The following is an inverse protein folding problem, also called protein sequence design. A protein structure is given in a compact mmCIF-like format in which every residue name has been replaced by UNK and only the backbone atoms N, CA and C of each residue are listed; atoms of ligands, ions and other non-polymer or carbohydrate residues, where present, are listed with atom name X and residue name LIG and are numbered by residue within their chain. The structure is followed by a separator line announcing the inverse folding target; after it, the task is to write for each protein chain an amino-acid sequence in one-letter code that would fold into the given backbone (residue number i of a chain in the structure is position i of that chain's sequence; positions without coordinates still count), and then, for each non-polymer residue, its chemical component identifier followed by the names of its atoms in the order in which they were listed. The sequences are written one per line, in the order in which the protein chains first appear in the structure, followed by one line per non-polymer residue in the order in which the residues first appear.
data_IF_598949052740
#
_entry.id   IF_598949052740
#
_cell.length_a   1.000
_cell.length_b   1.000
_cell.length_c   1.000
_cell.angle_alpha   90.00
_cell.angle_beta   90.00
_cell.angle_gamma   90.00
#
_symmetry.space_group_name_H-M   'P 1'
#
loop_
_entity.id
_entity.type
_entity.pdbx_description
1 polymer ?
#
# COMPACT_ATOMS: atom_id res chain seq x y z
N UNK A 1 8.90 11.30 -11.61
CA UNK A 1 8.61 10.84 -10.26
C UNK A 1 7.51 10.69 -10.61
N UNK A 2 6.65 9.78 -9.84
CA UNK A 2 5.00 9.57 -9.39
C UNK A 2 4.55 9.88 -8.02
N UNK A 3 3.77 10.08 -7.77
CA UNK A 3 3.69 10.34 -6.05
C UNK A 3 1.88 9.58 -5.90
N UNK A 4 1.89 8.48 -5.20
CA UNK A 4 0.89 7.48 -5.31
C UNK A 4 0.32 7.52 -3.62
N UNK A 5 -0.83 8.17 -3.59
CA UNK A 5 -1.15 8.09 -1.83
C UNK A 5 -2.13 6.42 -1.74
N UNK A 6 -1.30 5.82 -0.75
CA UNK A 6 -1.31 4.94 0.20
C UNK A 6 -2.65 5.02 1.22
N UNK A 7 -3.68 4.01 1.05
CA UNK A 7 -4.39 4.16 2.35
C UNK A 7 -3.78 2.78 3.20
N UNK A 8 -3.55 2.60 4.37
CA UNK A 8 -3.58 0.78 4.87
C UNK A 8 -4.77 0.90 6.30
N UNK A 9 -5.64 -0.41 5.95
CA UNK A 9 -6.42 -0.71 6.65
C UNK A 9 -5.85 -2.27 7.12
N UNK A 10 -6.40 -1.99 8.42
CA UNK A 10 -6.08 -3.46 9.51
C UNK A 10 -4.60 -2.93 10.50
N UNK A 11 -4.36 -1.62 10.52
CA UNK A 11 -3.74 -1.11 11.89
C UNK A 11 -4.26 -0.21 12.66
N UNK A 12 -3.73 -1.18 13.94
CA UNK A 12 -4.28 -0.16 15.30
C UNK A 12 -3.84 0.91 15.41
N UNK A 13 -2.11 0.90 15.23
CA UNK A 13 -1.11 1.12 15.86
C UNK A 13 -0.79 2.74 14.89
N UNK A 14 -0.64 3.95 15.29
CA UNK A 14 -0.89 5.21 14.46
C UNK A 14 0.73 5.38 13.99
N UNK A 15 1.58 4.87 15.10
CA UNK A 15 3.42 4.81 15.08
C UNK A 15 3.51 3.62 14.14
N UNK A 16 2.91 2.83 13.35
CA UNK A 16 3.07 1.42 12.98
C UNK A 16 4.73 2.13 11.37
N UNK A 17 4.27 2.61 11.14
CA UNK A 17 5.25 3.14 10.03
C UNK A 17 6.52 3.85 10.86
N UNK A 18 6.82 4.36 11.18
CA UNK A 18 7.74 4.81 12.46
C UNK A 18 8.77 3.67 13.07
N UNK A 19 8.02 3.06 13.33
CA UNK A 19 8.38 1.47 14.09
C UNK A 19 9.07 0.22 12.93
N UNK A 20 8.58 0.33 11.36
CA UNK A 20 9.35 -0.83 10.92
C UNK A 20 10.67 -0.22 10.03
N UNK A 21 11.18 0.69 10.87
CA UNK A 21 12.53 0.82 10.33
C UNK A 21 12.44 1.57 8.77
N UNK A 22 11.59 1.58 8.04
CA UNK A 22 11.30 2.48 6.94
C UNK A 22 11.61 1.27 5.35
N UNK A 23 11.24 0.48 6.23
CA UNK A 23 11.44 -0.99 5.34
C UNK A 23 9.98 -1.49 4.71
N UNK A 24 10.01 -0.88 3.28
CA UNK A 24 8.64 -0.85 2.46
C UNK A 24 8.75 -2.08 1.19
N UNK A 25 8.38 -2.92 1.02
CA UNK A 25 8.51 -3.97 -0.25
C UNK A 25 7.44 -3.65 -0.89
N UNK A 26 7.27 -3.50 -2.19
CA UNK A 26 5.95 -3.54 -3.17
C UNK A 26 6.06 -4.55 -4.37
N UNK A 27 5.37 -5.32 -4.64
CA UNK A 27 4.93 -6.08 -5.90
C UNK A 27 4.24 -5.52 -6.39
N UNK A 28 4.77 -6.10 -7.76
CA UNK A 28 3.78 -5.66 -8.77
C UNK A 28 2.91 -4.36 -8.81
N UNK A 29 3.40 -3.02 -8.91
CA UNK A 29 2.80 -1.93 -8.34
C UNK A 29 1.38 -1.54 -9.53
N UNK A 30 1.64 -1.86 -10.75
CA UNK A 30 0.67 -1.85 -11.65
C UNK A 30 -0.27 -2.67 -12.06
N UNK A 31 -0.51 -3.86 -11.45
CA UNK A 31 -1.38 -4.67 -11.32
C UNK A 31 -2.80 -4.17 -10.81
N UNK A 32 -3.83 -5.00 -10.86
CA UNK A 32 -5.07 -4.53 -10.39
C UNK A 32 -5.22 -5.02 -8.79
N UNK A 33 -4.15 -5.57 -8.28
CA UNK A 33 -4.02 -6.48 -7.15
C UNK A 33 -2.12 -6.12 -6.62
N UNK A 34 -1.72 -4.83 -5.90
CA UNK A 34 -0.45 -4.75 -5.87
C UNK A 34 -0.51 -5.61 -4.87
N UNK A 35 0.68 -5.43 -4.10
CA UNK A 35 1.28 -6.24 -2.70
C UNK A 35 2.10 -5.68 -2.20
N UNK A 36 2.30 -5.58 -0.90
CA UNK A 36 2.77 -4.44 -0.20
C UNK A 36 3.15 -5.35 1.23
N UNK A 37 4.39 -5.27 1.44
CA UNK A 37 4.95 -5.95 2.98
C UNK A 37 5.84 -4.49 4.02
N UNK A 38 5.10 -4.34 5.04
CA UNK A 38 6.08 -3.33 5.88
C UNK A 38 5.35 -4.19 7.16
N UNK A 39 7.27 -4.61 7.95
CA UNK A 39 7.71 -4.74 8.60
C UNK A 39 6.91 -6.40 8.48
N UNK A 40 6.24 -7.20 9.38
CA UNK A 40 5.99 -8.37 9.67
C UNK A 40 4.26 -8.45 8.46
N UNK A 41 4.16 -7.53 8.30
CA UNK A 41 2.53 -7.26 7.68
C UNK A 41 2.41 -7.30 6.56
N UNK A 42 1.62 -8.11 5.54
CA UNK A 42 1.34 -7.90 4.05
C UNK A 42 -0.24 -7.34 3.99
N UNK A 43 -0.07 -6.96 2.94
CA UNK A 43 -1.02 -5.82 2.24
C UNK A 43 -1.68 -6.50 0.94
N UNK A 44 -2.71 -6.60 0.60
CA UNK A 44 -3.14 -6.78 -0.58
C UNK A 44 -3.80 -5.39 -1.19
N UNK A 45 -3.41 -4.74 -2.31
CA UNK A 45 -4.17 -3.25 -2.55
C UNK A 45 -5.44 -3.23 -3.62
N UNK A 46 -5.92 -2.37 -3.90
CA UNK A 46 -6.45 -2.33 -5.45
C UNK A 46 -6.30 -0.58 -5.20
N UNK A 47 -7.14 -0.06 -6.79
CA UNK A 47 -6.55 1.10 -6.67
C UNK A 47 -8.42 2.02 -6.84
N UNK A 48 -8.57 2.75 -6.40
CA UNK A 48 -9.60 3.45 -6.12
C UNK A 48 -9.69 5.19 -6.89
N UNK A 49 -11.01 5.47 -6.68
CA UNK A 49 -10.88 6.74 -7.50
C UNK A 49 -11.52 6.97 -5.69
N UNK A 50 -10.85 8.73 -5.46
CA UNK A 50 -11.75 9.27 -4.53
C UNK A 50 -12.67 10.14 -4.73
N UNK A 51 -13.65 10.08 -3.81
CA UNK A 51 -14.69 11.31 -3.58
C UNK A 51 -13.67 12.58 -2.99
N UNK A 52 -13.32 13.10 -4.09
CA UNK A 52 -13.20 14.54 -4.41
C UNK A 52 -11.37 14.83 -4.43
N UNK A 53 -10.62 15.45 -4.29
CA UNK A 53 -9.17 14.93 -4.77
C UNK A 53 -8.09 15.64 -3.32
N UNK A 54 -7.19 14.66 -3.10
CA UNK A 54 -6.18 14.75 -2.69
C UNK A 54 -5.16 15.66 -3.34
N UNK A 55 -4.67 16.55 -2.02
CA UNK A 55 -3.11 17.51 -2.49
C UNK A 55 -2.53 17.44 -1.29
N UNK A 56 -1.06 17.17 -2.04
CA UNK A 56 -0.10 16.77 -1.26
C UNK A 56 0.63 17.99 -1.22
N UNK A 57 1.49 18.38 -0.33
CA UNK A 57 2.50 18.93 0.41
C UNK A 57 3.54 18.86 0.64
N UNK A 58 4.75 19.21 0.14
CA UNK A 58 5.85 19.00 1.25
C UNK A 58 6.18 19.97 2.12
N UNK A 59 6.19 19.68 2.92
CA UNK A 59 7.26 20.88 4.16
C UNK A 59 8.43 21.24 4.05
N UNK A 60 8.83 22.29 4.07
CA UNK A 60 10.27 22.95 4.31
C UNK A 60 10.68 23.04 5.51
N UNK A 61 11.85 23.68 5.56
CA UNK A 61 12.66 23.64 7.07
C UNK A 61 12.06 24.71 7.70
N UNK A 62 11.05 25.80 7.44
CA UNK A 62 10.50 27.08 7.91
C UNK A 62 9.06 26.70 8.43
N UNK A 63 8.64 25.36 8.25
CA UNK A 63 6.85 25.40 7.79
C UNK A 63 5.99 25.96 7.12
N UNK A 64 7.24 26.16 5.86
CA UNK A 64 6.76 26.13 4.72
C UNK A 64 5.94 25.39 4.05
N UNK A 65 4.61 25.28 3.44
CA UNK A 65 4.27 24.33 2.28
C UNK A 65 4.29 24.27 0.99
N UNK A 66 4.40 23.50 0.81
CA UNK A 66 5.18 24.08 -1.15
C UNK A 66 4.13 22.80 -1.70
N UNK A 67 3.45 23.47 -2.86
CA UNK A 67 2.41 22.49 -3.75
C UNK A 67 3.36 21.07 -4.13
N UNK A 68 3.35 20.01 -3.91
CA UNK A 68 3.84 18.71 -4.66
C UNK A 68 2.93 18.59 -5.94
N UNK A 69 1.99 18.16 -5.59
CA UNK A 69 1.22 17.48 -6.55
C UNK A 69 -0.84 17.07 -6.04
N UNK A 70 -1.58 16.76 -7.09
CA UNK A 70 -2.77 16.51 -6.47
C UNK A 70 -3.18 15.42 -7.35
N UNK A 71 -4.31 14.33 -6.53
CA UNK A 71 -4.44 12.98 -7.50
C UNK A 71 -6.53 12.86 -6.83
N UNK A 72 -6.96 12.21 -7.83
CA UNK A 72 -8.11 11.59 -7.56
C UNK A 72 -8.27 10.08 -7.32
N UNK A 73 -7.15 9.39 -7.32
CA UNK A 73 -6.62 8.00 -7.20
C UNK A 73 -6.09 7.52 -6.06
N UNK A 74 -6.44 6.91 -5.13
CA UNK A 74 -5.37 6.09 -4.31
C UNK A 74 -5.64 5.19 -4.08
N UNK A 75 -4.47 3.99 -3.77
CA UNK A 75 -4.18 2.77 -3.55
C UNK A 75 -4.75 2.25 -2.66
N UNK A 76 -6.08 1.62 -2.27
CA UNK A 76 -6.13 0.71 -0.95
C UNK A 76 -5.52 0.04 -0.73
N UNK A 77 -5.20 -0.48 0.70
CA UNK A 77 -4.39 -1.98 1.20
C UNK A 77 -4.85 -2.39 2.34
N UNK A 78 -5.69 -3.26 2.02
CA UNK A 78 -5.92 -4.36 3.36
C UNK A 78 -4.76 -4.98 3.72
N UNK A 79 -5.03 -5.32 5.00
CA UNK A 79 -3.89 -6.24 5.42
C UNK A 79 -4.23 -7.67 5.30
N UNK A 80 -3.87 -8.75 5.29
CA UNK A 80 -4.41 -10.20 4.55
C UNK A 80 -3.35 -11.05 5.50
N UNK A 81 -3.18 -11.99 5.79
CA UNK A 81 -2.66 -13.19 6.57
C UNK A 81 -2.13 -14.39 5.78
N UNK A 82 -1.27 -14.59 4.76
CA UNK A 82 -0.24 -15.14 4.02
C UNK A 82 -1.12 -17.11 4.60
N UNK A 83 -1.28 -17.66 3.81
CA UNK A 83 -1.83 -19.24 3.91
C UNK A 83 -0.75 -20.10 3.23
N UNK A 84 -0.61 -21.37 3.89
CA UNK A 84 0.33 -22.29 2.99
C UNK A 84 -0.67 -22.69 2.08
N UNK A 85 0.43 -22.66 0.52
CA UNK A 85 -0.64 -23.34 -0.70
C UNK A 85 -0.55 -24.41 -0.51
N UNK A 86 -1.77 -25.70 -0.07
CA UNK A 86 -1.80 -26.64 0.33
C UNK A 86 -1.86 -27.28 -1.18
N UNK A 87 -0.48 -28.01 -1.67
CA UNK A 87 -0.22 -28.81 -2.93
C UNK A 87 -1.41 -29.41 -3.22
N UNK A 88 -2.15 -29.28 -4.14
CA UNK A 88 -3.19 -30.50 -4.69
C UNK A 88 -2.46 -31.62 -5.62
N UNK A 89 -3.04 -32.71 -4.93
CA UNK A 89 -2.43 -34.25 -5.55
C UNK A 89 -2.89 -33.89 -7.63
N UNK A 90 -1.91 -33.55 -7.72
CA UNK A 90 -1.84 -34.14 -9.38
C UNK A 90 -2.65 -34.95 -9.66
N UNK A 91 -4.26 -34.88 -10.13
CA UNK A 91 -5.26 -35.56 -10.82
C UNK A 91 -4.31 -36.48 -12.17
N UNK A 92 -4.14 -37.72 -11.57
CA UNK A 92 -3.40 -38.30 -12.83
C UNK A 92 -4.14 -39.04 -13.67
N UNK A 93 -4.67 -37.90 -15.19
CA UNK A 93 -5.66 -38.30 -15.71
C UNK A 93 -4.92 -39.49 -16.73
N UNK A 94 -5.55 -40.63 -16.97
CA UNK A 94 -5.45 -41.54 -17.62
C UNK A 94 -5.57 -41.13 -18.66
#
# INVERSE_FOLDING_TARGET
EQLVVVELSGIINTDFMSKCDGTCKILDIDSERPMMQVGQYVFAGEYEDTLGTCVLFEEGQQKELKYACHTVRKLMMQRIFLTEKKECETSTGQ
#
